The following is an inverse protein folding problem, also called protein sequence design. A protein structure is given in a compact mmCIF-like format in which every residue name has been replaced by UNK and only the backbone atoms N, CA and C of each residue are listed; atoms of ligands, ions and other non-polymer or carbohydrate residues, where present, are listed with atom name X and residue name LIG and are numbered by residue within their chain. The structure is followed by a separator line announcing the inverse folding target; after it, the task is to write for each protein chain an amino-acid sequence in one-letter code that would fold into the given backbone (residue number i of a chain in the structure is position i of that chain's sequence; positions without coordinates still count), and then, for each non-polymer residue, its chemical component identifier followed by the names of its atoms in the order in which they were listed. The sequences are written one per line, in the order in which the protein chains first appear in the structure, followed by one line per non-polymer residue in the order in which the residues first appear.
data_IF_385155126281
#
_entry.id   IF_385155126281
#
_cell.length_a   1.000
_cell.length_b   1.000
_cell.length_c   1.000
_cell.angle_alpha   90.00
_cell.angle_beta   90.00
_cell.angle_gamma   90.00
#
_symmetry.space_group_name_H-M   'P 1'
#
loop_
_entity.id
_entity.type
_entity.pdbx_description
1 polymer ?
#
# COMPACT_ATOMS: atom_id res chain seq x y z
N UNK A 1 20.52 6.69 21.33
CA UNK A 1 20.14 7.00 19.89
C UNK A 1 19.75 5.81 19.25
N UNK A 2 18.32 5.16 19.64
CA UNK A 2 17.58 4.09 19.11
C UNK A 2 17.43 4.27 17.45
N UNK A 3 18.02 3.83 16.42
CA UNK A 3 17.58 4.19 15.21
C UNK A 3 16.27 3.27 14.79
N UNK A 4 15.15 3.93 14.63
CA UNK A 4 14.21 3.56 14.41
C UNK A 4 14.26 2.02 12.91
N UNK A 5 15.51 2.69 11.87
CA UNK A 5 15.20 1.22 11.61
C UNK A 5 15.24 0.07 11.91
N UNK A 6 15.78 -0.16 12.91
CA UNK A 6 15.86 -1.28 13.42
C UNK A 6 14.50 -2.38 14.07
N UNK A 7 13.92 -1.47 14.15
CA UNK A 7 12.32 -1.75 14.80
C UNK A 7 11.42 -1.96 13.68
N UNK A 8 11.64 -1.72 12.43
CA UNK A 8 10.96 -1.96 11.57
C UNK A 8 10.81 -2.96 11.00
N UNK A 9 9.50 -3.59 10.31
CA UNK A 9 9.41 -5.26 9.88
C UNK A 9 9.94 -4.70 8.19
N UNK A 10 10.92 -5.35 7.46
CA UNK A 10 11.00 -5.32 5.86
C UNK A 10 10.39 -6.33 5.51
N UNK A 11 8.98 -6.17 5.03
CA UNK A 11 8.04 -7.10 4.62
C UNK A 11 8.41 -7.26 3.24
N UNK A 12 8.80 -5.74 2.46
CA UNK A 12 8.76 -5.51 0.61
C UNK A 12 9.92 -4.91 1.10
N UNK A 13 10.87 -4.81 0.26
CA UNK A 13 12.25 -3.62 0.11
C UNK A 13 12.71 -3.80 -1.12
N UNK A 14 13.06 -2.89 -1.61
CA UNK A 14 13.53 -2.52 -3.02
C UNK A 14 12.89 -2.67 -4.17
N UNK A 15 13.08 -3.88 -5.27
CA UNK A 15 12.19 -4.25 -5.93
C UNK A 15 10.93 -5.16 -6.46
N UNK A 16 10.98 -5.14 -4.69
CA UNK A 16 9.76 -5.83 -3.63
C UNK A 16 8.61 -5.16 -3.73
N UNK A 17 9.20 -3.52 -3.96
CA UNK A 17 8.43 -2.27 -3.51
C UNK A 17 7.29 -1.88 -4.92
N UNK A 18 6.29 -2.53 -5.44
CA UNK A 18 5.73 -2.49 -6.43
C UNK A 18 3.85 -2.19 -6.21
N UNK A 19 3.88 -1.15 -7.54
CA UNK A 19 1.73 -0.88 -7.51
C UNK A 19 1.44 -2.70 -7.21
N UNK A 20 1.68 -3.56 -7.94
CA UNK A 20 1.02 -4.73 -7.86
C UNK A 20 1.12 -5.00 -6.12
N UNK A 21 2.52 -5.16 -5.91
CA UNK A 21 2.56 -5.68 -4.17
C UNK A 21 1.84 -4.93 -3.58
N UNK A 22 1.38 -4.01 -3.84
CA UNK A 22 0.75 -2.85 -2.51
C UNK A 22 -0.92 -2.83 -2.69
N UNK A 23 -1.00 -3.54 -4.07
CA UNK A 23 -2.52 -3.68 -4.56
C UNK A 23 -2.70 -5.08 -3.97
N UNK A 24 -1.93 -6.17 -3.91
CA UNK A 24 -2.09 -7.59 -3.38
C UNK A 24 -2.05 -7.60 -2.10
N UNK A 25 -1.39 -6.91 -1.26
CA UNK A 25 -1.31 -6.79 -0.05
C UNK A 25 -2.84 -6.29 0.49
N UNK A 26 -2.98 -5.34 -0.07
CA UNK A 26 -5.03 -4.80 0.11
C UNK A 26 -5.91 -5.59 0.07
N UNK A 27 -6.01 -5.97 -1.10
CA UNK A 27 -6.84 -7.22 -1.40
C UNK A 27 -7.12 -8.03 -0.94
N UNK A 28 -5.53 -8.84 0.09
CA UNK A 28 -5.47 -10.21 0.94
C UNK A 28 -5.19 -11.03 0.07
N UNK A 29 -4.45 -10.63 -1.32
CA UNK A 29 -4.60 -11.71 -2.60
C UNK A 29 -2.84 -12.38 -2.33
N UNK A 30 -2.65 -13.12 -1.44
CA UNK A 30 -1.91 -14.10 -1.27
C UNK A 30 -1.10 -14.47 -2.28
N UNK A 31 -1.61 -14.98 -3.68
CA UNK A 31 -1.49 -15.57 -4.63
C UNK A 31 -0.97 -14.48 -5.90
N UNK A 32 -1.02 -13.40 -5.64
CA UNK A 32 -0.10 -11.93 -6.50
C UNK A 32 0.25 -11.06 -5.98
N UNK A 33 0.80 -11.85 -4.45
CA UNK A 33 1.83 -11.06 -3.88
C UNK A 33 2.92 -11.90 -4.50
N UNK A 34 4.25 -10.93 -5.08
CA UNK A 34 5.46 -11.67 -5.49
C UNK A 34 6.85 -10.99 -4.58
N UNK A 35 7.73 -11.61 -4.21
CA UNK A 35 9.04 -11.35 -3.74
C UNK A 35 8.56 -11.04 -2.38
N UNK A 36 9.55 -10.50 -1.42
CA UNK A 36 9.23 -10.26 -0.30
C UNK A 36 8.78 -10.85 0.92
N UNK A 37 8.58 -10.42 2.18
CA UNK A 37 8.19 -11.41 3.08
C UNK A 37 6.88 -12.33 3.10
N UNK A 38 6.37 -12.37 1.73
CA UNK A 38 4.59 -12.28 1.91
C UNK A 38 3.66 -12.02 2.92
N UNK A 39 3.91 -11.45 3.33
CA UNK A 39 3.03 -10.45 4.57
C UNK A 39 1.93 -9.31 4.06
N UNK A 40 0.66 -9.99 3.97
CA UNK A 40 -0.52 -9.23 3.62
C UNK A 40 -1.04 -8.98 4.34
N UNK A 41 -2.27 -7.78 4.33
CA UNK A 41 -3.47 -7.52 5.33
C UNK A 41 -4.28 -8.94 5.61
N UNK A 42 -4.57 -9.42 6.70
CA UNK A 42 -5.21 -10.11 6.94
C UNK A 42 -5.94 -9.95 8.20
N UNK A 43 -7.46 -8.97 7.34
CA UNK A 43 -8.56 -8.43 8.50
C UNK A 43 -9.83 -8.99 8.46
N UNK A 44 -10.15 -9.03 9.28
CA UNK A 44 -11.55 -9.23 9.85
C UNK A 44 -12.56 -8.32 9.57
N UNK A 45 -13.45 -8.01 9.76
CA UNK A 45 -14.89 -7.36 9.76
C UNK A 45 -14.90 -6.04 10.85
N UNK A 46 -14.23 -6.46 11.91
CA UNK A 46 -14.17 -5.76 12.88
C UNK A 46 -12.57 -4.99 12.86
N UNK A 47 -11.96 -5.09 12.21
CA UNK A 47 -10.46 -4.87 12.31
C UNK A 47 -10.68 -3.23 11.68
N UNK A 48 -9.71 -2.48 12.04
CA UNK A 48 -9.52 -1.01 11.89
C UNK A 48 -7.97 -0.82 10.80
N UNK A 49 -8.08 -0.58 9.34
CA UNK A 49 -6.81 -0.28 8.92
C UNK A 49 -6.58 1.44 8.93
N UNK A 50 -5.13 1.06 8.92
CA UNK A 50 -4.24 2.01 8.87
C UNK A 50 -3.34 2.11 7.29
N UNK A 51 -3.91 3.00 5.98
CA UNK A 51 -2.62 2.80 5.10
C UNK A 51 -2.08 4.24 5.13
N UNK A 52 -0.35 4.37 5.34
CA UNK A 52 0.46 5.78 5.18
C UNK A 52 1.18 5.82 4.13
N UNK A 53 0.86 6.22 3.13
CA UNK A 53 2.37 6.36 1.71
C UNK A 53 2.53 7.99 2.30
N UNK A 54 3.58 7.82 1.93
CA UNK A 54 4.88 9.12 1.36
C UNK A 54 5.92 8.86 0.36
N UNK A 55 5.53 9.80 -0.50
CA UNK A 55 6.89 9.62 -1.75
C UNK A 55 5.97 10.82 -3.07
N UNK A 56 6.85 10.98 -3.63
CA UNK A 56 6.52 12.13 -4.87
C UNK A 56 5.01 11.16 -5.36
N UNK A 57 4.41 12.38 -6.04
CA UNK A 57 3.25 12.44 -6.82
C UNK A 57 2.79 13.86 -7.83
N UNK A 58 1.67 13.26 -8.25
CA UNK A 58 1.00 13.99 -9.47
C UNK A 58 -0.17 14.04 -9.39
N UNK A 59 -0.61 14.99 -10.78
CA UNK A 59 -2.18 14.81 -10.71
C UNK A 59 -2.56 13.40 -10.91
N UNK A 60 -3.44 12.56 -10.22
CA UNK A 60 -3.93 11.62 -10.59
C UNK A 60 -3.19 9.87 -10.42
N UNK A 61 -1.72 10.35 -10.02
CA UNK A 61 -0.53 9.31 -9.42
C UNK A 61 -0.03 9.43 -8.15
N UNK A 62 0.46 8.82 -7.78
CA UNK A 62 1.32 8.50 -6.67
C UNK A 62 3.03 7.44 -7.42
N UNK A 63 4.18 8.00 -7.12
CA UNK A 63 5.12 7.47 -7.36
C UNK A 63 5.41 6.00 -7.13
N UNK A 64 6.40 5.00 -7.40
CA UNK A 64 6.68 4.27 -6.86
C UNK A 64 8.42 3.58 -7.34
N UNK A 65 8.97 3.40 -6.31
CA UNK A 65 10.30 3.30 -6.61
C UNK A 65 10.92 2.19 -8.11
N UNK A 66 10.20 1.08 -8.27
CA UNK A 66 10.46 0.58 -9.06
C UNK A 66 8.93 -0.05 -9.97
N UNK A 67 9.06 -0.09 -11.32
CA UNK A 67 7.78 -0.39 -12.36
C UNK A 67 7.01 0.81 -12.73
N UNK A 68 5.81 0.37 -12.38
CA UNK A 68 4.07 1.55 -12.99
C UNK A 68 4.23 2.27 -11.53
N UNK A 69 3.92 3.20 -11.65
CA UNK A 69 3.09 4.29 -10.72
C UNK A 69 1.97 3.86 -10.05
N UNK A 70 1.65 4.08 -9.09
CA UNK A 70 -0.02 3.78 -8.54
C UNK A 70 -1.01 4.97 -8.85
N UNK A 71 -1.74 4.32 -9.93
CA UNK A 71 -2.59 5.49 -10.62
C UNK A 71 -4.01 5.79 -9.68
N UNK A 72 -4.44 6.52 -9.74
CA UNK A 72 -5.75 7.07 -8.58
C UNK A 72 -7.01 6.25 -8.72
N UNK A 73 -7.28 6.22 -10.06
CA UNK A 73 -8.33 5.22 -10.46
C UNK A 73 -8.20 3.40 -9.95
N UNK A 74 -7.11 3.25 -10.33
CA UNK A 74 -6.94 1.82 -9.69
C UNK A 74 -6.75 1.28 -8.23
N UNK A 75 -6.46 2.38 -7.52
CA UNK A 75 -6.51 2.70 -5.96
C UNK A 75 -7.55 2.91 -5.50
N UNK A 76 -8.39 3.68 -6.16
CA UNK A 76 -10.03 3.46 -6.04
C UNK A 76 -10.95 2.65 -6.21
N UNK A 77 -10.76 1.98 -7.41
CA UNK A 77 -10.96 0.14 -7.42
C UNK A 77 -10.76 -0.34 -6.61
N UNK A 78 -9.35 -0.73 -6.40
CA UNK A 78 -9.06 -1.25 -5.02
C UNK A 78 -9.56 -1.36 -3.30
N UNK A 79 -9.36 0.10 -3.24
CA UNK A 79 -10.29 0.41 -1.82
C UNK A 79 -11.50 0.13 -2.01
N UNK A 80 -13.00 0.35 -3.08
CA UNK A 80 -13.61 -0.32 -2.80
C UNK A 80 -14.17 -2.17 -3.53
N UNK A 81 -13.47 -2.96 -3.86
CA UNK A 81 -12.59 -4.06 -3.92
C UNK A 81 -12.89 -4.48 -2.33
N UNK A 82 -11.95 -3.67 -1.91
CA UNK A 82 -11.58 -3.86 -0.20
C UNK A 82 -13.12 -3.63 0.58
N UNK A 83 -13.65 -2.67 -0.04
CA UNK A 83 -14.72 -2.54 1.20
C UNK A 83 -15.65 -3.39 0.59
N UNK A 84 -16.15 -3.79 -0.48
CA UNK A 84 -17.38 -4.84 -0.67
C UNK A 84 -16.46 -6.23 -0.33
N UNK A 85 -15.58 -6.63 0.39
CA UNK A 85 -15.13 -7.68 0.51
C UNK A 85 -15.66 -8.05 2.26
N UNK A 86 -16.42 -7.27 2.84
CA UNK A 86 -16.19 -6.59 4.26
C UNK A 86 -15.23 -7.30 5.24
N UNK A 87 -14.08 -7.27 4.74
CA UNK A 87 -13.14 -7.83 5.91
C UNK A 87 -12.57 -6.46 6.58
N UNK A 88 -13.28 -5.32 6.90
CA UNK A 88 -12.61 -4.38 7.84
C UNK A 88 -14.11 -3.38 8.63
N UNK A 89 -13.86 -2.82 9.19
CA UNK A 89 -14.98 -1.63 10.15
C UNK A 89 -14.89 -0.58 9.33
N UNK A 90 -13.30 0.15 9.10
CA UNK A 90 -13.06 1.07 8.96
C UNK A 90 -11.64 1.16 8.63
N UNK A 91 -11.23 1.77 7.44
CA UNK A 91 -9.93 2.22 6.54
C UNK A 91 -9.93 3.61 6.29
N UNK A 92 -8.80 4.37 6.96
CA UNK A 92 -8.04 5.63 6.70
C UNK A 92 -7.17 5.37 6.06
N UNK A 93 -6.88 6.33 4.82
CA UNK A 93 -5.69 6.06 3.84
C UNK A 93 -5.33 7.63 3.74
N UNK A 94 -3.94 7.34 4.51
CA UNK A 94 -3.33 8.88 4.61
C UNK A 94 -2.61 9.13 3.15
N UNK A 95 -2.24 10.20 2.86
CA UNK A 95 -1.61 10.31 1.57
C UNK A 95 -0.87 11.33 1.67
N UNK A 96 0.46 12.02 1.81
CA UNK A 96 1.61 12.76 1.67
C UNK A 96 2.20 12.61 0.52
N UNK A 97 1.45 13.52 -0.92
CA UNK A 97 2.15 13.79 -1.83
C UNK A 97 3.22 15.03 -1.62
N UNK A 98 4.96 14.43 -1.74
CA UNK A 98 5.73 15.31 -1.24
C UNK A 98 5.81 16.07 -2.90
N UNK A 99 5.04 17.40 -2.84
CA UNK A 99 5.54 18.49 -3.82
C UNK A 99 6.59 18.56 -4.89
N UNK A 100 6.70 17.49 -6.05
CA UNK A 100 7.70 18.41 -7.05
C UNK A 100 7.09 19.30 -7.14
N UNK A 101 7.50 20.86 -7.49
CA UNK A 101 7.80 21.72 -8.41
C UNK A 101 9.13 21.45 -9.50
N UNK A 102 8.44 21.10 -10.38
CA UNK A 102 9.47 21.34 -11.81
C UNK A 102 8.86 22.35 -12.47
#
# INVERSE_FOLDING_TARGET
SYSQYHLVSQDYVGNDVTAQNFYAVLLENKTAVTGGSGKFVDSDPNDHIFVYYTDHGGAGILGMPVGEFIMMNDLNNVLKKKHASGTYKSLVNDRFPSFISL
#
